data_IF_776890566288
#
_entry.id   IF_776890566288
#
_cell.length_a   1.000
_cell.length_b   1.000
_cell.length_c   1.000
_cell.angle_alpha   90.00
_cell.angle_beta   90.00
_cell.angle_gamma   90.00
#
_symmetry.space_group_name_H-M   'P 1'
#
loop_
_entity.id
_entity.type
_entity.pdbx_description
1 polymer ?
#
# COMPACT_ATOMS: atom_id res chain seq x y z
N UNK A 1 19.31 -5.61 -47.49
CA UNK A 1 18.78 -3.88 -46.53
C UNK A 1 17.40 -4.20 -46.99
N UNK A 2 16.81 -4.75 -45.85
CA UNK A 2 15.25 -5.25 -45.61
C UNK A 2 14.80 -3.91 -44.60
N UNK A 3 13.88 -3.57 -44.85
CA UNK A 3 12.75 -1.98 -44.07
C UNK A 3 12.38 -3.47 -42.71
N UNK A 4 12.61 -2.89 -41.84
CA UNK A 4 12.36 -3.38 -40.57
C UNK A 4 10.57 -2.26 -40.67
N UNK A 5 9.62 -2.36 -40.68
CA UNK A 5 8.56 -1.25 -40.72
C UNK A 5 7.84 -1.81 -39.25
N UNK A 6 8.47 -1.39 -38.22
CA UNK A 6 7.48 -1.34 -36.67
C UNK A 6 6.20 -0.45 -37.14
N UNK A 7 5.31 -1.50 -36.99
CA UNK A 7 4.07 -1.48 -36.66
C UNK A 7 3.69 -1.31 -35.45
N UNK A 8 3.74 0.35 -34.61
CA UNK A 8 2.82 0.46 -33.83
C UNK A 8 1.44 -0.07 -33.79
N UNK A 9 1.21 -1.12 -33.15
CA UNK A 9 -0.40 -1.68 -33.25
C UNK A 9 -0.80 -1.05 -31.62
N UNK A 10 -1.72 -0.10 -31.94
CA UNK A 10 -2.46 0.60 -30.60
C UNK A 10 -3.29 -1.07 -30.57
N UNK A 11 -2.76 -1.36 -29.60
CA UNK A 11 -4.07 -2.60 -29.46
C UNK A 11 -5.92 -2.32 -29.45
N UNK A 12 -6.12 -3.28 -30.15
CA UNK A 12 -7.36 -2.83 -30.38
C UNK A 12 -7.91 -4.75 -30.38
N UNK A 13 -8.80 -4.68 -29.63
CA UNK A 13 -9.66 -6.12 -29.69
C UNK A 13 -9.92 -5.99 -31.06
N UNK A 14 -10.51 -7.68 -31.38
CA UNK A 14 -10.83 -7.69 -32.78
C UNK A 14 -12.29 -7.05 -33.30
N UNK A 15 -12.88 -6.49 -32.08
CA UNK A 15 -14.51 -5.92 -32.15
C UNK A 15 -14.00 -4.58 -32.40
N UNK A 16 -13.02 -3.70 -32.24
CA UNK A 16 -12.75 -2.59 -32.60
C UNK A 16 -12.61 -1.46 -31.46
N UNK A 17 -12.69 -2.51 -30.38
CA UNK A 17 -13.17 -1.59 -28.89
C UNK A 17 -11.83 -1.61 -28.05
N UNK A 18 -11.66 -0.24 -27.55
CA UNK A 18 -10.07 -0.03 -27.22
C UNK A 18 -10.23 -0.78 -25.62
N UNK A 19 -9.05 -1.80 -25.98
CA UNK A 19 -9.00 -2.37 -24.54
C UNK A 19 -7.57 -2.10 -23.58
N UNK A 20 -8.27 -2.49 -21.95
CA UNK A 20 -7.01 -1.47 -21.27
C UNK A 20 -6.22 -1.81 -21.05
N UNK A 21 -6.11 -3.59 -21.65
CA UNK A 21 -4.96 -4.34 -20.79
C UNK A 21 -4.05 -3.83 -22.20
N UNK A 22 -3.44 -3.56 -22.85
CA UNK A 22 -2.90 -3.31 -24.03
C UNK A 22 -1.39 -3.34 -23.74
N UNK A 23 -0.86 -3.49 -22.90
CA UNK A 23 0.50 -3.19 -22.57
C UNK A 23 0.48 -4.67 -22.31
N UNK A 24 0.00 -5.14 -21.36
CA UNK A 24 -0.39 -6.47 -21.06
C UNK A 24 -0.37 -7.76 -22.29
N UNK A 25 -0.96 -7.31 -23.34
CA UNK A 25 -1.40 -7.66 -24.52
C UNK A 25 -0.08 -7.55 -25.40
N UNK A 26 0.47 -6.73 -25.32
CA UNK A 26 2.01 -6.27 -26.36
C UNK A 26 3.10 -7.77 -25.60
N UNK A 27 2.91 -7.69 -24.48
CA UNK A 27 4.24 -8.19 -23.73
C UNK A 27 3.86 -10.03 -23.90
N UNK A 28 2.07 -9.90 -23.81
CA UNK A 28 1.74 -11.73 -23.90
C UNK A 28 2.44 -11.94 -25.88
N UNK A 29 2.21 -11.38 -26.54
CA UNK A 29 2.46 -11.45 -28.35
C UNK A 29 3.96 -11.76 -28.06
N UNK A 30 4.60 -10.52 -27.45
CA UNK A 30 5.97 -10.74 -27.52
C UNK A 30 6.33 -12.11 -27.43
N UNK A 31 6.04 -13.18 -25.84
CA UNK A 31 6.11 -14.20 -25.44
C UNK A 31 6.11 -15.21 -26.58
N UNK A 32 4.32 -14.90 -26.69
CA UNK A 32 4.29 -15.98 -27.63
C UNK A 32 5.19 -16.05 -29.30
N UNK A 33 5.90 -15.27 -29.58
CA UNK A 33 6.11 -14.47 -30.97
C UNK A 33 7.57 -15.54 -30.39
N UNK A 34 8.47 -15.02 -28.96
CA UNK A 34 9.44 -16.02 -28.91
C UNK A 34 9.41 -17.65 -28.67
N UNK A 35 8.96 -17.73 -28.30
CA UNK A 35 8.31 -19.44 -28.13
C UNK A 35 8.06 -19.95 -29.81
N UNK A 36 7.56 -19.06 -30.58
CA UNK A 36 7.45 -19.50 -32.19
C UNK A 36 8.88 -19.59 -32.92
N UNK A 37 9.88 -18.73 -32.59
CA UNK A 37 11.00 -18.56 -33.18
C UNK A 37 11.93 -20.18 -32.62
N UNK A 38 11.58 -20.12 -30.88
CA UNK A 38 12.50 -21.07 -30.39
C UNK A 38 12.21 -22.56 -30.66
N UNK A 39 10.61 -22.42 -31.01
CA UNK A 39 10.15 -23.77 -31.50
C UNK A 39 10.49 -24.44 -33.12
N UNK A 40 10.26 -23.48 -33.76
CA UNK A 40 11.40 -23.47 -35.47
C UNK A 40 12.40 -23.83 -35.58
N UNK A 41 12.95 -23.10 -34.86
CA UNK A 41 14.78 -23.22 -34.33
C UNK A 41 14.61 -24.97 -34.05
N UNK A 42 13.91 -25.97 -33.74
CA UNK A 42 14.21 -27.06 -33.11
C UNK A 42 13.77 -28.11 -34.41
N UNK A 43 12.43 -27.46 -35.72
CA UNK A 43 11.88 -28.24 -36.26
C UNK A 43 12.70 -28.50 -37.18
N UNK A 44 12.56 -30.16 -37.78
CA UNK A 44 13.18 -30.85 -38.80
C UNK A 44 12.07 -31.06 -39.91
N UNK A 45 11.31 -30.40 -39.74
CA UNK A 45 10.31 -30.94 -40.71
C UNK A 45 8.78 -29.98 -40.95
N UNK A 46 8.19 -29.62 -42.32
CA UNK A 46 7.17 -28.66 -42.25
C UNK A 46 5.96 -29.52 -41.62
N UNK A 47 5.87 -30.27 -40.76
CA UNK A 47 4.51 -30.67 -40.47
C UNK A 47 4.84 -30.19 -38.54
N UNK A 48 6.37 -30.18 -38.56
CA UNK A 48 6.64 -29.35 -36.99
C UNK A 48 6.24 -28.14 -37.31
N UNK A 49 6.91 -27.47 -38.03
CA UNK A 49 6.74 -25.45 -38.40
C UNK A 49 5.11 -25.65 -38.07
N UNK A 50 4.43 -26.69 -39.04
CA UNK A 50 2.94 -26.20 -38.77
C UNK A 50 2.13 -26.04 -37.39
N UNK A 51 2.37 -27.41 -36.66
CA UNK A 51 2.49 -27.61 -35.45
C UNK A 51 2.63 -26.00 -34.35
N UNK A 52 3.67 -26.06 -34.74
CA UNK A 52 4.37 -24.49 -33.63
C UNK A 52 3.19 -23.08 -34.28
N UNK A 53 3.13 -23.02 -35.81
CA UNK A 53 2.14 -21.55 -35.84
C UNK A 53 0.93 -22.29 -35.00
N UNK A 54 0.45 -23.35 -34.97
CA UNK A 54 -0.73 -23.84 -34.69
C UNK A 54 -0.72 -23.02 -32.63
N UNK A 55 0.21 -23.55 -32.17
CA UNK A 55 0.77 -23.37 -30.94
C UNK A 55 0.76 -21.78 -30.67
N UNK A 56 1.68 -20.82 -31.71
CA UNK A 56 1.36 -20.29 -31.40
C UNK A 56 -0.26 -19.08 -31.43
N UNK A 57 -0.75 -19.50 -32.59
CA UNK A 57 -1.99 -19.33 -32.55
C UNK A 57 -3.06 -19.30 -31.50
N UNK A 58 -2.61 -20.61 -30.56
CA UNK A 58 -3.43 -20.36 -29.57
C UNK A 58 -2.84 -19.88 -28.45
N UNK A 59 -1.87 -19.51 -27.95
CA UNK A 59 -1.08 -18.35 -27.02
C UNK A 59 -1.52 -17.18 -27.49
N UNK A 60 -1.88 -16.51 -28.44
CA UNK A 60 -1.85 -15.24 -29.02
C UNK A 60 -3.62 -15.00 -29.11
N UNK A 61 -4.15 -16.61 -29.09
CA UNK A 61 -5.29 -16.17 -28.84
C UNK A 61 -6.51 -15.97 -26.90
N UNK A 62 -5.19 -16.77 -26.48
CA UNK A 62 -5.42 -16.16 -24.69
C UNK A 62 -4.60 -15.62 -24.15
N UNK A 63 -4.08 -14.70 -25.04
CA UNK A 63 -3.35 -13.25 -24.62
C UNK A 63 -4.18 -12.20 -24.36
N UNK A 64 -3.90 -11.39 -22.97
CA UNK A 64 -5.10 -10.18 -23.09
C UNK A 64 -5.31 -9.34 -24.00
N UNK A 65 -6.68 -9.05 -24.32
CA UNK A 65 -6.76 -8.71 -25.95
C UNK A 65 -7.34 -9.27 -27.39
N UNK A 66 -6.87 -10.24 -26.33
CA UNK A 66 -7.39 -11.78 -27.31
C UNK A 66 -8.80 -12.02 -28.17
N UNK A 67 -8.27 -13.02 -28.52
CA UNK A 67 -9.65 -13.36 -29.23
C UNK A 67 -10.23 -14.25 -27.88
N UNK A 68 -9.72 -15.19 -27.00
CA UNK A 68 -10.19 -16.02 -25.87
C UNK A 68 -10.57 -14.59 -25.12
N UNK A 69 -10.01 -13.24 -24.51
CA UNK A 69 -9.95 -12.46 -23.61
C UNK A 69 -9.92 -11.30 -24.15
N UNK A 70 -11.21 -10.73 -25.05
CA UNK A 70 -11.70 -9.86 -25.29
C UNK A 70 -11.92 -8.40 -24.78
N UNK A 71 -12.01 -8.29 -23.53
CA UNK A 71 -11.70 -7.46 -22.82
C UNK A 71 -10.67 -7.07 -21.87
N UNK A 72 -9.66 -7.58 -22.37
CA UNK A 72 -8.47 -7.74 -21.41
C UNK A 72 -8.37 -8.67 -20.23
N UNK A 73 -7.92 -8.09 -19.41
CA UNK A 73 -8.28 -9.17 -18.10
C UNK A 73 -9.04 -9.31 -16.57
N UNK A 74 -10.48 -8.47 -17.83
CA UNK A 74 -11.79 -8.79 -16.90
C UNK A 74 -12.13 -10.17 -16.98
N UNK A 75 -12.03 -11.06 -16.31
CA UNK A 75 -13.10 -12.54 -16.73
C UNK A 75 -11.88 -13.26 -17.34
N UNK A 76 -10.82 -12.67 -17.36
CA UNK A 76 -9.85 -13.80 -18.66
C UNK A 76 -9.24 -14.78 -17.68
N UNK A 77 -8.89 -16.04 -17.50
CA UNK A 77 -7.50 -16.60 -16.90
C UNK A 77 -6.83 -16.93 -17.59
N UNK A 78 -5.85 -16.07 -18.18
CA UNK A 78 -4.72 -16.29 -18.28
C UNK A 78 -3.55 -15.37 -17.26
N UNK A 79 -2.81 -16.19 -17.23
CA UNK A 79 -1.35 -16.22 -15.87
C UNK A 79 -0.76 -14.60 -16.29
N UNK A 80 -1.20 -13.47 -17.15
CA UNK A 80 -0.55 -12.09 -17.04
C UNK A 80 -2.08 -11.14 -16.39
N UNK A 81 -2.87 -12.03 -16.59
CA UNK A 81 -3.83 -11.49 -15.89
C UNK A 81 -4.18 -11.95 -14.48
N UNK A 82 -3.64 -12.37 -13.70
CA UNK A 82 -3.18 -12.46 -12.32
C UNK A 82 -2.37 -11.13 -11.74
N UNK A 83 -2.70 -10.21 -11.16
CA UNK A 83 -2.10 -9.86 -10.11
C UNK A 83 -2.06 -10.81 -9.38
N UNK A 84 -0.96 -12.09 -9.36
CA UNK A 84 -1.02 -12.53 -8.15
C UNK A 84 -1.03 -12.60 -6.94
N UNK A 85 -2.29 -12.28 -6.49
CA UNK A 85 -2.69 -12.33 -5.12
C UNK A 85 -2.21 -12.99 -4.32
N UNK A 86 -1.73 -14.50 -5.22
CA UNK A 86 -1.55 -15.99 -4.12
C UNK A 86 0.04 -15.21 -3.68
N UNK A 87 0.87 -14.84 -4.53
CA UNK A 87 2.24 -14.31 -4.40
C UNK A 87 2.50 -13.34 -3.93
N UNK A 88 1.60 -12.10 -3.84
CA UNK A 88 1.85 -11.14 -2.91
C UNK A 88 1.82 -11.55 -1.57
N UNK A 89 2.85 -11.71 -0.64
CA UNK A 89 2.95 -12.11 0.95
C UNK A 89 3.00 -10.81 1.83
N UNK A 90 2.25 -10.35 2.23
CA UNK A 90 2.29 -9.48 3.83
C UNK A 90 2.04 -9.95 4.83
N UNK A 91 3.72 -9.35 5.77
CA UNK A 91 3.58 -9.75 7.23
C UNK A 91 2.58 -9.09 7.90
N UNK A 92 1.95 -9.34 8.54
CA UNK A 92 0.85 -8.44 9.69
C UNK A 92 1.65 -8.58 10.78
N UNK A 93 2.19 -7.62 11.52
CA UNK A 93 2.78 -7.51 12.99
C UNK A 93 1.67 -6.46 14.05
N UNK A 94 0.71 -7.11 14.44
CA UNK A 94 -0.34 -6.44 15.38
C UNK A 94 1.01 -6.27 16.89
N UNK A 95 0.05 -6.22 17.95
CA UNK A 95 0.12 -6.00 19.03
C UNK A 95 -0.97 -6.81 19.80
N UNK A 96 -1.02 -7.77 20.88
CA UNK A 96 0.63 -8.62 21.10
C UNK A 96 1.33 -8.85 19.66
N UNK A 97 2.77 -9.07 19.83
CA UNK A 97 3.44 -10.05 18.67
C UNK A 97 3.08 -11.56 18.68
N UNK A 98 2.65 -12.07 19.31
CA UNK A 98 2.36 -13.51 19.32
C UNK A 98 0.84 -14.00 18.45
N UNK A 99 -0.09 -12.76 17.83
CA UNK A 99 -0.84 -12.40 16.93
C UNK A 99 0.20 -12.17 15.40
N UNK A 100 0.90 -12.02 15.28
CA UNK A 100 1.45 -11.70 13.99
C UNK A 100 1.75 -13.23 13.24
N UNK A 101 1.20 -13.07 11.32
CA UNK A 101 1.16 -13.84 10.92
C UNK A 101 1.85 -13.25 9.75
N UNK A 102 1.37 -14.15 8.37
CA UNK A 102 1.91 -13.98 7.06
C UNK A 102 1.03 -14.24 6.31
N UNK A 103 0.05 -13.41 5.01
CA UNK A 103 -0.58 -13.48 4.64
C UNK A 103 -0.47 -13.50 3.52
N UNK A 104 -1.27 -14.09 2.48
CA UNK A 104 -1.45 -13.60 0.52
C UNK A 104 -2.55 -12.74 0.52
N UNK A 105 -2.32 -11.80 -0.61
CA UNK A 105 -3.09 -10.74 -1.25
C UNK A 105 -4.68 -11.10 -1.50
N UNK A 106 -4.76 -12.29 -1.58
CA UNK A 106 -6.08 -12.54 -1.61
C UNK A 106 -6.89 -13.50 -0.13
N UNK A 107 -5.54 -13.21 1.01
CA UNK A 107 -5.61 -13.87 2.05
C UNK A 107 -6.67 -15.50 2.10
N UNK A 108 -6.26 -16.46 1.25
CA UNK A 108 -6.61 -17.49 1.46
C UNK A 108 -5.67 -18.29 2.04
N UNK A 109 -4.44 -17.90 2.27
CA UNK A 109 -3.16 -18.34 2.87
C UNK A 109 -2.64 -17.57 3.97
N UNK A 110 -2.79 -17.94 5.06
CA UNK A 110 -2.30 -17.62 6.55
C UNK A 110 -1.34 -18.59 6.79
N UNK A 111 -0.43 -17.87 7.53
CA UNK A 111 1.13 -18.75 7.88
C UNK A 111 1.31 -18.00 9.30
N UNK A 112 1.70 -18.81 9.89
CA UNK A 112 2.25 -18.41 11.30
C UNK A 112 3.68 -18.08 11.13
N UNK A 113 4.04 -16.62 11.73
CA UNK A 113 5.76 -16.28 11.50
C UNK A 113 6.05 -16.32 13.43
N UNK A 114 7.90 -16.20 13.64
CA UNK A 114 7.84 -16.14 14.56
C UNK A 114 8.50 -14.65 14.99
N UNK A 115 8.02 -13.76 15.41
CA UNK A 115 8.50 -12.21 15.33
C UNK A 115 8.53 -11.99 17.11
N UNK A 116 9.89 -11.35 17.01
CA UNK A 116 10.20 -11.44 18.20
C UNK A 116 10.54 -10.00 18.78
N UNK A 117 10.31 -8.94 20.06
CA UNK A 117 10.98 -7.77 20.11
C UNK A 117 11.18 -8.30 21.77
N UNK A 118 12.43 -7.49 22.21
CA UNK A 118 12.53 -7.15 23.96
C UNK A 118 11.52 -6.52 24.72
N UNK A 119 10.34 -6.88 25.61
CA UNK A 119 9.47 -6.79 25.96
C UNK A 119 8.38 -6.31 24.97
N UNK A 120 8.49 -6.78 24.12
CA UNK A 120 6.75 -6.91 23.22
C UNK A 120 6.52 -5.31 22.68
N UNK A 121 7.64 -4.79 22.68
CA UNK A 121 7.59 -3.02 22.69
C UNK A 121 7.01 -2.29 21.60
N UNK A 122 5.65 -3.06 20.84
CA UNK A 122 5.21 -2.87 19.30
C UNK A 122 4.00 -2.16 19.51
N UNK A 123 3.19 -2.01 20.70
CA UNK A 123 1.97 -1.19 20.73
C UNK A 123 2.38 0.58 20.81
N UNK A 124 1.49 0.45 19.62
CA UNK A 124 1.23 1.84 18.64
C UNK A 124 2.57 2.41 18.12
N UNK A 125 3.20 1.79 18.07
CA UNK A 125 4.27 1.70 17.71
C UNK A 125 4.31 2.01 15.77
N UNK A 126 5.08 3.59 14.63
CA UNK A 126 4.68 3.58 13.44
C UNK A 126 6.23 3.18 12.93
N UNK A 127 5.86 2.20 11.36
CA UNK A 127 6.71 1.33 10.87
C UNK A 127 7.00 2.58 9.27
N UNK A 128 8.62 2.18 8.80
CA UNK A 128 8.64 2.72 7.79
C UNK A 128 10.34 1.66 6.94
N UNK A 129 10.36 1.72 5.91
CA UNK A 129 11.15 1.03 5.29
C UNK A 129 12.61 2.27 5.35
N UNK A 130 13.54 1.93 5.95
CA UNK A 130 14.46 2.71 5.61
C UNK A 130 16.12 2.01 5.35
N UNK A 131 16.33 2.45 4.00
CA UNK A 131 17.62 1.29 3.36
C UNK A 131 16.79 -0.23 3.02
N UNK A 132 15.76 0.00 2.72
CA UNK A 132 15.24 -1.42 2.40
C UNK A 132 15.16 -2.32 3.75
N UNK A 133 15.27 -1.79 4.83
CA UNK A 133 15.02 -2.48 6.47
C UNK A 133 13.90 -1.77 7.17
N UNK A 134 13.08 -2.48 7.81
CA UNK A 134 11.80 -2.84 8.38
C UNK A 134 12.45 -1.87 9.61
N UNK A 135 11.84 -0.65 9.73
CA UNK A 135 11.70 -0.42 11.27
C UNK A 135 10.58 0.39 12.04
N UNK A 136 10.72 0.29 13.25
CA UNK A 136 9.42 1.11 14.16
C UNK A 136 10.05 2.13 15.02
N UNK A 137 9.17 3.01 15.31
CA UNK A 137 9.45 4.10 16.19
C UNK A 137 8.67 4.96 16.94
N UNK A 138 9.33 5.17 17.95
CA UNK A 138 8.42 5.70 19.37
C UNK A 138 7.46 4.74 19.68
N UNK A 139 6.26 4.86 20.24
CA UNK A 139 5.60 3.70 20.97
C UNK A 139 5.16 3.94 22.40
N UNK A 140 4.12 3.48 23.12
CA UNK A 140 3.62 4.03 24.42
C UNK A 140 4.61 2.83 25.47
N UNK A 141 5.61 2.19 25.42
CA UNK A 141 6.64 1.84 25.96
C UNK A 141 8.17 2.51 25.97
N UNK A 142 8.21 3.09 25.15
CA UNK A 142 9.21 4.11 24.95
C UNK A 142 8.84 5.01 23.63
N UNK A 143 8.31 5.70 23.84
CA UNK A 143 8.57 7.25 22.95
C UNK A 143 9.86 7.35 21.82
N UNK A 144 11.01 6.88 22.19
CA UNK A 144 12.23 7.85 21.67
C UNK A 144 12.90 6.56 21.04
N UNK A 145 12.12 5.34 21.14
CA UNK A 145 12.50 3.76 21.02
C UNK A 145 12.86 3.98 19.07
N UNK A 146 13.78 3.53 18.59
CA UNK A 146 14.14 3.01 17.01
C UNK A 146 14.41 1.90 17.10
N UNK A 147 13.99 1.16 16.81
CA UNK A 147 13.90 -1.11 16.10
C UNK A 147 13.93 -0.77 15.22
N UNK A 148 14.73 -2.45 14.92
CA UNK A 148 14.94 -2.61 13.33
C UNK A 148 14.60 -4.12 13.22
N UNK A 149 13.72 -4.85 12.28
CA UNK A 149 13.65 -6.03 12.39
C UNK A 149 14.85 -6.50 11.68
N UNK A 150 15.56 -7.61 12.49
CA UNK A 150 16.73 -8.31 11.84
C UNK A 150 16.70 -9.49 12.36
N UNK A 151 16.73 -10.63 11.50
CA UNK A 151 16.47 -11.74 12.02
C UNK A 151 14.96 -12.09 12.49
N UNK A 152 14.36 -11.95 12.09
CA UNK A 152 13.01 -11.82 12.64
C UNK A 152 12.30 -11.51 14.37
N UNK A 153 13.49 -10.27 14.83
CA UNK A 153 14.04 -9.86 15.70
C UNK A 153 13.76 -8.21 15.37
N UNK A 154 12.73 -7.48 16.53
CA UNK A 154 12.93 -6.22 16.79
C UNK A 154 14.16 -6.18 17.61
N UNK A 155 15.33 -5.50 17.03
CA UNK A 155 16.37 -4.89 17.61
C UNK A 155 16.37 -3.39 17.82
N UNK A 156 16.15 -2.68 19.03
CA UNK A 156 16.95 -1.38 19.42
C UNK A 156 17.72 -0.99 18.94
N UNK A 157 18.02 0.18 18.15
CA UNK A 157 19.01 0.74 17.94
C UNK A 157 19.44 1.60 19.25
N UNK A 158 21.13 1.84 18.75
CA UNK A 158 21.41 3.23 19.65
C UNK A 158 21.27 4.61 19.51
N UNK A 159 20.81 4.59 18.25
CA UNK A 159 20.14 5.99 17.97
C UNK A 159 18.69 6.33 18.27
N UNK A 160 18.36 6.76 19.38
CA UNK A 160 17.11 7.40 19.58
C UNK A 160 16.70 8.75 19.44
N UNK A 161 15.34 9.16 19.23
CA UNK A 161 14.56 10.20 18.60
C UNK A 161 14.41 11.38 19.81
N UNK A 162 14.90 12.37 19.11
CA UNK A 162 15.25 13.32 19.86
C UNK A 162 13.61 14.09 20.93
N UNK A 163 12.73 13.34 20.57
CA UNK A 163 11.27 14.19 20.89
C UNK A 163 10.45 13.12 21.46
N UNK A 164 9.42 12.96 22.11
CA UNK A 164 9.02 11.99 22.69
C UNK A 164 7.56 12.04 21.40
N UNK A 165 7.89 10.72 20.78
CA UNK A 165 6.22 10.06 19.97
C UNK A 165 5.99 8.84 20.45
N UNK A 166 5.25 8.92 21.78
CA UNK A 166 4.76 7.57 22.65
C UNK A 166 3.16 7.54 21.81
N UNK A 167 2.52 8.35 21.73
CA UNK A 167 1.45 8.05 20.66
C UNK A 167 0.84 9.38 19.92
N UNK A 168 -0.25 8.64 19.26
CA UNK A 168 -0.65 9.47 17.56
C UNK A 168 0.35 10.11 16.62
N UNK A 169 1.65 9.66 16.73
CA UNK A 169 2.81 9.96 15.87
C UNK A 169 2.02 9.18 14.55
N UNK A 170 3.34 10.05 13.00
CA UNK A 170 2.81 9.04 11.72
C UNK A 170 4.30 9.39 11.30
N UNK A 171 4.85 8.18 10.45
CA UNK A 171 5.61 7.65 10.06
C UNK A 171 5.49 7.46 8.35
N UNK A 172 6.79 7.70 7.79
CA UNK A 172 6.80 7.79 6.54
C UNK A 172 7.93 7.45 5.71
N UNK A 173 8.33 6.66 5.21
CA UNK A 173 9.33 6.88 4.13
C UNK A 173 9.57 7.81 3.50
N UNK A 174 10.69 8.58 3.53
CA UNK A 174 11.18 9.51 2.29
C UNK A 174 12.27 9.21 1.64
N UNK A 175 12.83 10.09 0.75
CA UNK A 175 13.80 10.29 -0.39
C UNK A 175 14.08 9.05 -1.18
N UNK A 176 13.03 8.06 -1.37
CA UNK A 176 12.88 6.86 -2.27
C UNK A 176 13.44 5.71 -0.86
N UNK A 177 13.04 5.94 0.23
CA UNK A 177 13.44 5.02 1.03
C UNK A 177 14.79 4.75 1.95
N UNK A 178 15.26 5.81 1.70
CA UNK A 178 16.99 5.95 2.63
C UNK A 178 16.54 6.74 3.80
N UNK A 179 15.48 7.38 3.67
CA UNK A 179 15.23 8.31 5.27
C UNK A 179 13.87 8.14 5.91
N UNK A 180 13.30 7.54 7.15
CA UNK A 180 12.18 8.28 7.71
C UNK A 180 11.61 9.49 8.20
N UNK A 181 10.58 10.17 7.51
CA UNK A 181 9.92 11.58 8.39
C UNK A 181 9.38 10.86 9.47
N UNK A 182 9.30 11.26 10.63
CA UNK A 182 8.66 10.92 12.09
C UNK A 182 7.73 12.59 12.81
N UNK A 183 6.80 12.61 12.65
CA UNK A 183 5.91 13.99 13.05
C UNK A 183 5.14 13.24 14.27
N UNK A 184 4.37 14.75 14.61
CA UNK A 184 3.43 14.64 15.42
C UNK A 184 3.66 13.66 16.66
N UNK A 185 4.39 13.97 17.42
CA UNK A 185 4.88 13.69 19.10
C UNK A 185 3.31 13.86 19.86
N UNK A 186 3.91 13.16 21.07
CA UNK A 186 3.19 13.52 22.21
C UNK A 186 2.38 14.44 22.68
N UNK A 187 1.54 15.24 23.67
CA UNK A 187 1.12 16.10 24.33
C UNK A 187 2.11 17.19 24.11
N UNK A 188 3.34 17.39 24.26
CA UNK A 188 4.04 18.66 24.38
C UNK A 188 4.87 18.64 23.28
N UNK A 189 5.14 17.24 22.18
CA UNK A 189 5.90 17.76 20.76
C UNK A 189 5.00 17.54 19.49
N UNK A 190 3.63 17.65 19.49
CA UNK A 190 1.94 17.79 19.09
C UNK A 190 2.70 18.40 17.24
N UNK A 191 3.68 19.07 17.37
CA UNK A 191 3.93 19.97 16.13
C UNK A 191 5.42 19.18 15.62
N UNK A 192 6.28 18.69 16.15
CA UNK A 192 7.45 18.69 15.86
C UNK A 192 7.59 17.06 15.17
N UNK A 193 8.47 17.58 14.39
CA UNK A 193 9.17 16.39 12.84
C UNK A 193 10.82 16.04 13.05
N UNK A 194 10.85 15.11 12.66
CA UNK A 194 11.96 14.36 12.94
C UNK A 194 12.60 13.98 11.68
N UNK A 195 13.78 13.76 11.44
CA UNK A 195 14.23 12.94 10.00
C UNK A 195 15.31 11.64 10.82
N UNK A 196 15.19 10.92 10.22
CA UNK A 196 16.04 9.82 10.90
C UNK A 196 16.86 9.01 9.34
N UNK A 197 17.77 8.98 9.53
CA UNK A 197 18.91 8.81 7.84
C UNK A 197 19.60 7.34 7.81
N UNK A 198 19.17 6.31 8.89
CA UNK A 198 19.94 5.49 9.34
C UNK A 198 21.21 5.75 9.89
N UNK A 199 21.52 6.15 10.36
CA UNK A 199 22.52 6.70 10.83
C UNK A 199 22.59 7.82 11.96
N UNK A 200 21.27 8.58 12.27
CA UNK A 200 21.44 9.14 12.84
C UNK A 200 19.86 10.19 13.02
N UNK A 201 19.58 11.08 13.68
CA UNK A 201 18.19 12.09 14.09
C UNK A 201 18.18 13.31 14.00
N UNK A 202 17.57 14.09 13.07
CA UNK A 202 17.64 15.05 13.22
C UNK A 202 16.42 15.82 13.58
N UNK A 203 16.29 17.05 14.16
CA UNK A 203 15.38 18.29 14.29
C UNK A 203 14.82 18.45 12.93
N UNK A 204 13.63 18.81 12.52
CA UNK A 204 13.01 18.97 11.29
C UNK A 204 12.09 20.51 11.11
N UNK A 205 11.10 20.47 9.95
CA UNK A 205 10.35 21.90 10.22
C UNK A 205 8.90 21.30 10.89
N UNK A 206 8.69 22.06 11.75
CA UNK A 206 7.61 22.16 12.71
C UNK A 206 6.14 22.43 11.49
N UNK A 207 4.91 21.95 11.78
CA UNK A 207 3.82 22.11 11.47
C UNK A 207 2.96 22.77 12.10
N UNK A 208 2.51 23.62 11.37
CA UNK A 208 1.24 24.73 11.79
C UNK A 208 -0.29 23.73 12.67
N UNK A 209 -0.22 22.86 12.35
CA UNK A 209 -1.47 22.23 12.80
C UNK A 209 -1.16 21.58 13.84
N UNK A 210 -1.51 20.55 15.09
CA UNK A 210 -1.42 18.95 14.81
C UNK A 210 -1.93 18.33 14.24
N UNK A 211 -1.37 16.82 13.74
CA UNK A 211 -1.77 15.83 13.66
C UNK A 211 -2.09 14.93 13.92
N UNK A 212 -2.68 14.91 15.33
CA UNK A 212 -2.26 13.51 15.94
C UNK A 212 -3.86 12.52 15.42
N UNK A 213 -3.02 11.24 15.31
CA UNK A 213 -3.64 10.28 15.00
C UNK A 213 -4.29 10.06 13.32
N UNK A 214 -3.22 11.25 12.63
CA UNK A 214 -2.95 11.72 11.10
C UNK A 214 -2.43 10.43 10.51
N UNK A 215 -2.32 10.99 9.08
CA UNK A 215 -1.36 9.73 8.28
C UNK A 215 0.01 10.63 7.76
N UNK A 216 0.59 9.99 7.07
CA UNK A 216 1.77 11.02 6.35
C UNK A 216 1.92 9.81 4.46
N UNK A 217 1.61 10.56 4.24
CA UNK A 217 1.59 10.14 2.61
C UNK A 217 2.04 11.17 1.39
N UNK A 218 2.30 10.73 0.39
CA UNK A 218 2.92 11.84 -0.65
C UNK A 218 1.70 12.03 -1.34
N UNK A 219 1.69 13.73 -1.50
CA UNK A 219 0.48 14.55 -2.56
C UNK A 219 1.67 15.29 -3.65
N UNK A 220 1.42 15.25 -4.87
CA UNK A 220 1.84 15.32 -5.88
C UNK A 220 3.65 15.25 -5.43
N UNK A 221 4.49 14.66 -4.74
CA UNK A 221 5.18 14.36 -4.70
C UNK A 221 6.23 14.84 -3.19
N UNK A 222 5.08 15.41 -2.49
CA UNK A 222 5.84 15.68 -0.94
C UNK A 222 4.80 15.28 -0.11
N UNK A 223 5.25 14.99 1.34
CA UNK A 223 4.74 14.71 2.23
C UNK A 223 3.75 15.55 2.58
N UNK A 224 2.56 14.71 2.87
CA UNK A 224 1.26 15.64 3.24
C UNK A 224 0.86 14.58 4.19
N UNK A 225 0.05 15.41 5.23
CA UNK A 225 -0.83 15.13 6.48
C UNK A 225 -2.40 15.67 6.37
N UNK A 226 -3.20 15.10 7.44
CA UNK A 226 -4.56 15.13 6.52
C UNK A 226 -4.70 14.91 8.17
N UNK A 227 -6.02 15.89 9.15
CA UNK A 227 -6.93 16.10 9.86
C UNK A 227 -6.35 15.69 11.33
N UNK A 228 -6.82 15.49 12.22
CA UNK A 228 -6.25 15.23 13.50
C UNK A 228 -7.51 15.03 14.69
N UNK A 229 -6.81 14.49 16.15
CA UNK A 229 -7.87 14.07 16.83
C UNK A 229 -8.06 14.84 17.93
N UNK A 230 -7.55 16.27 17.81
CA UNK A 230 -7.64 18.00 18.30
C UNK A 230 -8.62 18.28 17.31
N UNK A 231 -9.79 18.82 18.08
CA UNK A 231 -11.17 19.43 17.31
C UNK A 231 -10.61 20.78 16.67
N UNK A 232 -10.14 21.21 16.88
CA UNK A 232 -9.53 22.64 16.54
C UNK A 232 -9.13 22.29 15.14
N UNK A 233 -8.10 21.34 15.12
CA UNK A 233 -7.52 21.23 13.61
C UNK A 233 -7.47 19.74 12.98
N UNK A 234 -9.01 19.28 13.53
CA UNK A 234 -9.62 18.22 12.96
C UNK A 234 -9.87 18.28 11.39
N UNK A 235 -9.66 19.35 10.87
CA UNK A 235 -9.90 19.21 9.37
C UNK A 235 -9.02 19.65 8.57
N UNK A 236 -7.89 20.06 8.88
CA UNK A 236 -6.27 21.09 8.61
C UNK A 236 -5.77 19.64 7.37
N UNK A 237 -4.92 20.33 6.59
CA UNK A 237 -4.11 19.59 5.70
C UNK A 237 -3.28 20.24 5.22
N UNK A 238 -2.16 19.80 5.79
CA UNK A 238 -0.50 20.40 5.38
C UNK A 238 0.20 19.19 4.03
N UNK A 239 1.30 19.75 3.68
CA UNK A 239 2.08 19.73 2.71
C UNK A 239 3.57 20.18 3.34
N UNK A 240 4.58 19.44 3.04
CA UNK A 240 6.09 19.80 3.35
C UNK A 240 6.65 19.64 2.56
N UNK A 241 7.23 20.83 1.86
CA UNK A 241 8.19 21.52 0.75
C UNK A 241 9.73 21.95 1.53
N UNK A 242 10.20 22.17 0.77
CA UNK A 242 11.94 22.36 1.26
C UNK A 242 11.72 24.04 1.95
N UNK A 243 10.75 24.66 1.82
CA UNK A 243 10.80 25.75 3.06
C UNK A 243 9.83 25.45 4.32
N UNK A 244 9.32 24.13 4.27
CA UNK A 244 8.43 23.95 5.49
C UNK A 244 7.07 23.52 5.32
N UNK A 245 6.47 23.40 6.13
CA UNK A 245 4.91 23.15 6.26
C UNK A 245 4.35 24.12 5.68
N UNK A 246 3.00 23.87 4.60
CA UNK A 246 2.44 24.79 3.33
C UNK A 246 0.76 24.23 4.16
N UNK A 247 -0.02 24.81 4.00
CA UNK A 247 -1.50 24.60 4.18
C UNK A 247 -2.27 24.18 2.66
N UNK A 248 -2.86 22.94 2.68
CA UNK A 248 -4.00 22.96 1.76
C UNK A 248 -5.35 23.16 2.01
N UNK A 249 -6.25 23.14 1.04
CA UNK A 249 -7.39 23.06 1.30
C UNK A 249 -7.95 22.05 2.49
N UNK A 250 -8.74 22.13 3.29
CA UNK A 250 -9.40 22.01 4.67
C UNK A 250 -9.68 20.81 4.11
N UNK A 251 -10.21 19.61 4.78
CA UNK A 251 -10.57 18.22 4.50
C UNK A 251 -12.16 18.64 4.80
N UNK A 252 -13.04 18.17 4.19
CA UNK A 252 -14.88 18.04 4.09
C UNK A 252 -14.76 17.53 5.67
N UNK A 253 -14.27 16.96 6.47
CA UNK A 253 -14.73 16.21 7.74
C UNK A 253 -13.58 16.38 8.65
N UNK A 254 -13.74 16.31 10.37
CA UNK A 254 -13.05 16.18 11.02
C UNK A 254 -12.43 14.87 11.52
N UNK A 255 -11.48 14.81 10.65
CA UNK A 255 -10.88 12.87 10.56
C UNK A 255 -9.44 12.84 11.55
N UNK A 256 -9.36 11.78 11.79
CA UNK A 256 -8.34 11.04 12.33
C UNK A 256 -8.20 9.77 12.29
N UNK A 257 -7.74 8.47 12.57
CA UNK A 257 -7.43 7.24 12.48
C UNK A 257 -7.56 6.70 11.31
N UNK A 258 -7.46 7.52 10.18
CA UNK A 258 -7.52 7.30 8.67
C UNK A 258 -6.32 6.60 8.22
N UNK A 259 -6.25 5.77 7.17
CA UNK A 259 -5.27 5.63 6.31
C UNK A 259 -4.75 6.59 5.06
N UNK A 260 -3.70 6.71 5.09
CA UNK A 260 -3.24 8.09 3.95
C UNK A 260 -2.49 7.17 3.40
N UNK A 261 -3.07 7.29 1.46
CA UNK A 261 -2.17 6.78 0.81
C UNK A 261 -1.66 7.76 -0.48
N UNK A 262 -0.60 7.97 -0.69
CA UNK A 262 -0.09 8.74 -2.73
C UNK A 262 -0.11 7.21 -3.33
N UNK A 263 -0.75 7.96 -4.90
CA UNK A 263 -1.24 6.90 -5.58
C UNK A 263 0.36 7.80 -6.64
N UNK A 264 0.13 6.62 -7.16
CA UNK A 264 1.43 6.86 -8.62
C UNK A 264 0.89 8.39 -9.75
N UNK A 265 -0.12 9.12 -9.92
CA UNK A 265 -0.57 10.01 -10.56
C UNK A 265 -0.45 11.20 -9.65
N UNK A 266 0.09 10.65 -8.51
CA UNK A 266 -0.09 12.15 -7.59
C UNK A 266 -0.79 12.66 -6.61
N UNK A 267 -1.80 12.37 -6.72
CA UNK A 267 -3.08 12.31 -6.02
C UNK A 267 -3.15 11.49 -4.50
N UNK A 268 -3.51 11.69 -3.36
CA UNK A 268 -3.88 11.55 -2.37
C UNK A 268 -4.79 10.96 -1.81
N UNK A 269 -5.05 10.12 -1.72
CA UNK A 269 -6.64 8.85 -0.61
C UNK A 269 -6.44 8.88 0.79
N UNK A 270 -7.47 9.41 1.39
CA UNK A 270 -8.07 9.43 2.68
C UNK A 270 -9.16 8.15 2.98
N UNK A 271 -8.38 6.73 3.87
CA UNK A 271 -9.79 5.51 3.68
C UNK A 271 -9.98 5.35 4.89
N UNK A 272 -10.99 5.46 5.39
CA UNK A 272 -11.90 5.33 6.63
C UNK A 272 -11.70 6.65 7.75
N UNK A 273 -11.44 5.99 8.70
CA UNK A 273 -11.08 7.06 9.83
C UNK A 273 -12.70 6.66 10.65
N UNK A 274 -12.10 8.08 11.79
CA UNK A 274 -13.32 8.38 12.62
C UNK A 274 -13.65 10.06 12.53
N UNK A 275 -14.90 10.20 11.86
CA UNK A 275 -15.38 11.76 12.08
C UNK A 275 -15.53 11.88 13.70
N UNK A 276 -14.16 12.89 13.89
CA UNK A 276 -15.04 13.45 15.58
C UNK A 276 -15.86 14.16 15.85
N UNK A 277 -16.85 14.52 14.61
CA UNK A 277 -17.69 15.82 15.38
C UNK A 277 -19.07 14.78 15.67
N UNK A 278 -19.16 13.47 14.82
CA UNK A 278 -19.96 12.50 14.85
C UNK A 278 -19.61 10.72 15.85
N UNK A 279 -18.28 10.93 16.25
CA UNK A 279 -18.05 9.95 16.82
C UNK A 279 -18.56 8.14 16.07
N UNK A 280 -18.30 8.49 14.63
CA UNK A 280 -18.54 6.89 14.38
C UNK A 280 -17.35 6.62 12.75
N UNK A 281 -17.44 5.49 13.02
CA UNK A 281 -16.57 5.18 12.25
C UNK A 281 -17.00 5.05 10.65
N UNK A 282 -15.73 5.56 9.87
CA UNK A 282 -15.67 5.72 8.34
C UNK A 282 -15.52 4.87 7.35
N UNK A 283 -16.76 4.15 6.79
CA UNK A 283 -15.86 3.68 5.42
C UNK A 283 -15.63 4.77 4.14
N UNK A 284 -15.89 6.17 4.14
CA UNK A 284 -15.62 6.75 3.14
C UNK A 284 -14.39 6.76 2.31
N UNK A 285 -14.12 6.66 0.93
CA UNK A 285 -12.70 7.04 0.30
C UNK A 285 -12.60 8.30 -0.21
N UNK A 286 -12.03 9.46 0.35
CA UNK A 286 -11.97 10.70 -0.22
C UNK A 286 -10.73 10.89 -1.13
N UNK A 287 -10.89 11.72 -2.28
CA UNK A 287 -9.07 11.65 -2.92
C UNK A 287 -8.93 13.30 -3.20
N UNK A 288 -7.86 13.84 -2.61
CA UNK A 288 -6.99 15.22 -3.20
C UNK A 288 -6.56 14.92 -4.57
N UNK A 289 -7.45 15.83 -5.50
CA UNK A 289 -6.51 15.82 -6.89
C UNK A 289 -7.23 17.58 -7.40
N UNK A 290 -5.90 18.29 -7.76
CA UNK A 290 -5.54 19.14 -8.33
C UNK A 290 -6.30 20.12 -6.97
N UNK A 291 -5.58 20.15 -5.72
CA UNK A 291 -6.03 20.76 -4.20
C UNK A 291 -7.77 20.93 -4.75
N UNK A 292 -8.52 19.89 -4.99
CA UNK A 292 -9.88 19.84 -5.02
C UNK A 292 -10.39 17.91 -3.87
N UNK A 293 -10.97 18.43 -2.93
CA UNK A 293 -11.51 17.30 -2.15
C UNK A 293 -13.18 16.24 -2.66
N UNK A 294 -12.90 15.25 -3.41
CA UNK A 294 -13.84 14.53 -3.98
C UNK A 294 -14.20 13.16 -3.00
N UNK A 295 -15.47 12.53 -3.25
CA UNK A 295 -15.67 11.21 -2.63
C UNK A 295 -15.62 10.42 -4.05
N UNK A 296 -14.24 9.28 -3.87
CA UNK A 296 -13.78 8.38 -4.39
C UNK A 296 -14.51 7.43 -4.49
N UNK A 297 -15.01 6.59 -3.52
CA UNK A 297 -15.66 5.58 -3.14
C UNK A 297 -16.12 5.48 -1.59
N UNK A 298 -16.47 4.24 -1.37
CA UNK A 298 -16.61 3.40 0.02
C UNK A 298 -15.82 1.98 0.12
N UNK A 299 -15.24 2.17 1.46
CA UNK A 299 -15.18 0.31 1.76
C UNK A 299 -16.60 -0.07 1.94
N UNK A 300 -16.36 -1.33 2.31
CA UNK A 300 -17.97 -2.30 2.14
C UNK A 300 -17.74 -1.98 3.96
N UNK A 301 -17.18 -1.75 5.10
CA UNK A 301 -17.59 -2.24 6.07
C UNK A 301 -16.34 -0.57 6.61
N UNK A 302 -17.22 -0.05 7.78
CA UNK A 302 -16.34 1.05 8.45
C UNK A 302 -14.91 0.65 9.03
N UNK A 303 -14.06 1.07 9.40
CA UNK A 303 -12.70 1.27 9.98
C UNK A 303 -12.10 2.30 10.37
N UNK A 304 -11.27 2.13 11.45
CA UNK A 304 -10.30 3.15 12.36
C UNK A 304 -9.13 2.15 12.86
N UNK A 305 -8.24 3.39 12.87
CA UNK A 305 -6.87 2.77 13.93
C UNK A 305 -6.68 1.48 12.83
N UNK A 306 -6.23 1.76 11.50
CA UNK A 306 -6.40 0.28 10.75
C UNK A 306 -4.73 0.68 10.32
N UNK A 307 -4.01 0.21 9.18
CA UNK A 307 -3.31 -0.01 8.88
C UNK A 307 -3.08 -0.10 7.07
N UNK A 308 -2.57 0.90 6.27
CA UNK A 308 -2.84 -0.12 4.95
C UNK A 308 -1.35 -0.27 4.15
N UNK A 309 -1.32 -0.73 3.01
CA UNK A 309 0.01 -0.72 2.52
C UNK A 309 -0.53 -0.65 0.54
N UNK A 310 -0.15 -0.06 -0.23
CA UNK A 310 -0.44 -0.36 -1.56
C UNK A 310 1.04 -0.97 -2.25
N UNK A 311 0.17 -1.65 -2.78
CA UNK A 311 1.23 -3.18 -3.49
C UNK A 311 0.44 -3.03 -4.89
N UNK A 312 1.50 -2.55 -6.12
CA UNK A 312 0.68 -3.72 -7.56
C UNK A 312 -0.48 -3.14 -7.66
N UNK A 313 -1.05 -2.08 -7.21
CA UNK A 313 -2.27 -1.42 -7.94
C UNK A 313 -3.59 -1.90 -6.75
N UNK A 314 -3.10 -2.72 -5.68
CA UNK A 314 -4.10 -3.12 -4.65
C UNK A 314 -3.38 -2.19 -3.76
N UNK A 315 -4.57 -1.61 -2.75
CA UNK A 315 -4.48 -1.01 -1.31
C UNK A 315 -4.72 -1.91 -0.46
N UNK A 316 -4.20 -2.69 0.62
CA UNK A 316 -4.18 -3.81 1.42
C UNK A 316 -5.07 -3.04 2.58
N UNK A 317 -5.86 -3.03 3.85
CA UNK A 317 -6.47 -2.25 4.63
C UNK A 317 -6.89 -3.34 5.83
N UNK A 318 -5.51 -3.13 6.28
CA UNK A 318 -6.15 -4.50 7.78
C UNK A 318 -6.86 -3.44 9.01
N UNK A 319 -7.78 -4.07 9.31
CA UNK A 319 -8.89 -3.91 10.36
C UNK A 319 -8.27 -3.56 11.65
N UNK A 320 -8.11 -2.41 12.32
CA UNK A 320 -7.65 -1.84 13.49
C UNK A 320 -8.88 -2.14 14.36
N UNK A 321 -9.63 -0.86 14.81
CA UNK A 321 -10.61 -1.45 16.14
C UNK A 321 -11.73 -0.84 15.62
N UNK A 322 -13.07 -1.12 15.55
CA UNK A 322 -14.37 -0.68 15.32
C UNK A 322 -15.07 -0.54 17.16
N UNK A 323 -15.90 0.76 17.18
CA UNK A 323 -16.25 1.30 18.38
C UNK A 323 -17.85 0.25 18.18
N UNK A 324 -18.38 -0.13 17.85
CA UNK A 324 -19.41 -1.86 18.14
C UNK A 324 -18.38 -3.03 18.45
N UNK A 325 -18.67 -2.83 19.83
CA UNK A 325 -18.05 -4.31 20.24
C UNK A 325 -18.84 -5.99 20.08
N UNK A 326 -18.20 -6.51 19.99
CA UNK A 326 -18.57 -7.73 19.24
C UNK A 326 -18.95 -8.21 17.29
N UNK A 327 -18.34 -6.90 17.15
CA UNK A 327 -18.72 -7.28 15.17
C UNK A 327 -17.45 -7.55 14.94
N UNK A 328 -16.88 -8.52 14.09
CA UNK A 328 -15.76 -9.18 13.14
C UNK A 328 -15.34 -7.40 12.20
N UNK A 329 -14.10 -7.25 12.11
CA UNK A 329 -13.36 -6.39 12.05
C UNK A 329 -12.93 -7.13 10.43
N UNK A 330 -13.28 -6.52 9.50
CA UNK A 330 -12.90 -7.24 7.88
C UNK A 330 -11.84 -6.00 7.69
N UNK A 331 -10.82 -7.20 7.16
CA UNK A 331 -9.54 -6.82 6.14
C UNK A 331 -10.08 -6.53 4.87
N UNK A 332 -9.98 -5.24 4.19
CA UNK A 332 -10.50 -5.21 2.93
C UNK A 332 -9.51 -4.80 1.91
N UNK A 333 -9.53 -4.97 0.61
CA UNK A 333 -8.31 -4.78 -0.53
C UNK A 333 -8.97 -3.88 -1.38
N UNK A 334 -8.58 -2.40 -2.32
CA UNK A 334 -9.33 -1.76 -2.84
C UNK A 334 -8.34 -2.11 -4.28
N UNK A 335 -8.93 -2.41 -5.27
CA UNK A 335 -8.30 -2.52 -6.90
C UNK A 335 -8.41 -1.13 -7.32
N UNK A 336 -7.37 -1.35 -7.75
CA UNK A 336 -7.18 0.35 -8.52
C UNK A 336 -6.59 0.03 -10.22
N UNK A 337 -7.48 0.59 -11.07
CA UNK A 337 -7.11 1.24 -12.03
C UNK A 337 -5.75 1.55 -12.87
N UNK A 338 -5.25 1.70 -13.91
CA UNK A 338 -4.27 2.61 -14.55
C UNK A 338 -4.18 3.84 -13.91
N UNK A 339 -5.03 4.18 -14.28
CA UNK A 339 -5.65 5.66 -13.68
C UNK A 339 -5.66 6.51 -12.45
N UNK A 340 -5.23 5.38 -11.78
CA UNK A 340 -5.41 4.95 -10.16
C UNK A 340 -6.76 5.81 -9.66
N UNK A 341 -8.18 4.87 -10.21
CA UNK A 341 -9.83 5.34 -10.21
C UNK A 341 -10.26 3.70 -8.85
N UNK A 342 -11.03 3.60 -8.12
CA UNK A 342 -11.36 2.38 -7.78
C UNK A 342 -11.90 1.72 -8.40
N UNK A 343 -11.25 0.43 -8.85
CA UNK A 343 -12.53 -0.56 -9.32
C UNK A 343 -13.51 -1.07 -8.65
N UNK A 344 -13.17 -1.46 -7.37
CA UNK A 344 -13.75 -2.31 -7.02
C UNK A 344 -13.17 -2.47 -5.14
N UNK A 345 -13.81 -2.66 -4.17
CA UNK A 345 -13.70 -2.84 -3.05
C UNK A 345 -14.04 -4.70 -2.59
N UNK A 346 -13.36 -5.38 -1.80
CA UNK A 346 -13.08 -6.97 -1.37
C UNK A 346 -12.91 -7.32 -0.24
N UNK A 347 -13.65 -7.62 0.28
CA UNK A 347 -13.43 -8.36 2.00
C UNK A 347 -12.42 -9.50 1.29
N UNK A 348 -11.55 -9.58 2.19
CA UNK A 348 -10.11 -10.85 2.31
C UNK A 348 -9.78 -11.35 3.10
N UNK A 349 -10.37 -10.89 4.52
CA UNK A 349 -9.80 -11.59 5.78
C UNK A 349 -10.69 -11.00 7.00
N UNK A 350 -10.58 -12.30 7.75
CA UNK A 350 -11.68 -11.29 9.42
C UNK A 350 -10.71 -11.79 10.68
N UNK A 351 -10.66 -10.52 11.66
CA UNK A 351 -10.37 -10.99 12.57
C UNK A 351 -11.18 -10.35 14.09
N UNK A 352 -11.62 -11.28 15.19
CA UNK A 352 -11.96 -10.60 16.53
C UNK A 352 -11.63 -9.88 17.82
N UNK A 353 -10.39 -9.69 17.10
CA UNK A 353 -9.17 -8.56 18.02
C UNK A 353 -9.26 -7.41 17.48
N UNK A 354 -8.88 -6.62 18.45
CA UNK A 354 -8.80 -5.19 18.29
C UNK A 354 -7.22 -5.08 18.20
N UNK A 355 -6.73 -4.53 16.66
CA UNK A 355 -5.49 -4.02 16.58
C UNK A 355 -4.96 -2.65 16.51
N UNK A 356 -4.18 -2.01 17.16
CA UNK A 356 -4.14 -0.77 16.71
C UNK A 356 -3.04 -0.41 15.57
N UNK A 357 -2.86 0.00 14.56
CA UNK A 357 -1.96 0.28 13.50
C UNK A 357 -0.80 -0.82 13.42
N UNK A 358 -1.59 -1.86 12.76
CA UNK A 358 -0.69 -3.03 13.09
C UNK A 358 0.10 -2.67 11.76
N UNK A 359 1.59 -3.16 12.12
CA UNK A 359 2.81 -2.97 11.14
C UNK A 359 2.71 -3.25 9.69
N UNK A 360 2.55 -3.31 8.71
CA UNK A 360 2.66 -4.25 7.58
C UNK A 360 3.88 -3.69 6.70
N UNK A 361 4.27 -5.14 5.90
CA UNK A 361 5.06 -5.48 5.53
C UNK A 361 5.25 -6.30 4.32
N UNK A 362 5.63 -5.98 2.93
CA UNK A 362 5.79 -6.53 1.84
C UNK A 362 6.72 -7.58 1.64
N UNK A 363 7.00 -8.82 2.04
CA UNK A 363 7.44 -9.71 2.86
C UNK A 363 7.54 -10.99 1.73
N UNK A 364 8.97 -11.70 1.25
CA UNK A 364 8.90 -12.70 1.00
C UNK A 364 8.14 -13.83 1.37
N UNK A 365 7.94 -15.12 0.56
CA UNK A 365 6.86 -16.06 0.88
C UNK A 365 7.38 -17.13 1.97
N UNK A 366 8.23 -16.73 2.54
CA UNK A 366 9.19 -17.96 3.87
C UNK A 366 9.66 -17.12 4.79
N UNK A 367 9.39 -15.63 4.95
CA UNK A 367 9.97 -14.60 5.73
C UNK A 367 9.40 -15.05 7.27
N UNK A 368 9.82 -15.19 8.14
CA UNK A 368 9.89 -15.40 9.39
C UNK A 368 9.02 -16.36 9.83
N UNK A 369 8.74 -17.22 8.78
CA UNK A 369 7.69 -18.96 9.36
C UNK A 369 8.01 -19.77 10.42
N UNK A 370 7.02 -19.77 11.34
CA UNK A 370 7.47 -21.50 12.15
C UNK A 370 7.69 -22.51 11.39
N UNK A 371 9.13 -22.92 11.24
CA UNK A 371 9.07 -24.59 11.15
C UNK A 371 9.09 -25.31 11.87
#
# INVERSE_FOLDING_TARGET
MIIFQIFLNLGRAENGQICSDGELADQCVLACEFDLMTCKSECDSNNCENLCFDAFSECNAGCPCGRDCPLGCQDCDHPLCTSDLSETNILVVPDPLSESYLTTGDGATISDVNISSPNDNVYMTKHALVQDKLHIFGGTNDGKQISRLEECSFMELPHRLSQNFNQMHSVMSIFQGNEALICFGGREDQYACEVFTGSGVHGFHTSTYTHAYGGLAYYKGYPTTVGSAFPADGNKVETLNLAGWKRLPDFPKYINSHNLIGLKNGDLLTIGGIDSSTSSDLSEIWRLSNDVWSLAGNLLNPIHMSSSIYIDKQIYVFAGRILSSGNMRSNQRIEMTEEENIERVTVFGEHNVNFYFPILYHAQKDFCLVN
#
